data_IF_016880537471
#
_entry.id   IF_016880537471
#
_cell.length_a   1.000
_cell.length_b   1.000
_cell.length_c   1.000
_cell.angle_alpha   90.00
_cell.angle_beta   90.00
_cell.angle_gamma   90.00
#
_symmetry.space_group_name_H-M   'P 1'
#
loop_
_entity.id
_entity.type
_entity.pdbx_description
1 polymer ?
#
# COMPACT_ATOMS: atom_id res chain seq x y z
N UNK A 1 75.07 24.38 -6.07
CA UNK A 1 74.03 24.59 -7.25
C UNK A 1 73.25 23.36 -8.23
N UNK A 2 74.77 22.76 -8.40
CA UNK A 2 74.66 21.84 -9.82
C UNK A 2 73.58 20.51 -9.19
N UNK A 3 73.83 20.18 -7.79
CA UNK A 3 73.19 19.16 -7.19
C UNK A 3 71.63 18.90 -7.57
N UNK A 4 70.95 20.31 -7.05
CA UNK A 4 69.63 20.37 -7.36
C UNK A 4 69.47 20.38 -8.67
N UNK A 5 69.75 21.15 -9.87
CA UNK A 5 69.34 20.82 -11.00
C UNK A 5 69.20 19.42 -11.43
N UNK A 6 70.29 18.85 -11.26
CA UNK A 6 70.77 17.49 -11.43
C UNK A 6 69.74 16.38 -10.97
N UNK A 7 69.74 16.35 -9.65
CA UNK A 7 69.06 15.16 -9.14
C UNK A 7 67.47 15.42 -8.56
N UNK A 8 66.87 16.58 -8.66
CA UNK A 8 65.59 17.10 -8.98
C UNK A 8 64.90 17.36 -9.40
N UNK A 9 65.63 17.96 -10.90
CA UNK A 9 64.89 18.39 -11.94
C UNK A 9 64.78 19.97 -11.71
N UNK A 10 65.08 20.40 -10.98
CA UNK A 10 64.93 22.15 -10.83
C UNK A 10 65.59 22.79 -12.25
N UNK A 11 64.97 24.01 -11.90
CA UNK A 11 66.13 24.90 -13.40
C UNK A 11 66.90 25.15 -12.74
N UNK A 12 68.07 25.28 -13.18
CA UNK A 12 69.78 26.07 -12.93
C UNK A 12 69.47 27.17 -12.45
N UNK A 13 69.44 27.54 -11.22
CA UNK A 13 69.81 29.12 -10.78
C UNK A 13 71.11 30.05 -11.74
N UNK A 14 70.62 30.81 -12.40
CA UNK A 14 71.29 31.23 -13.16
C UNK A 14 72.49 32.57 -12.71
N UNK A 15 71.11 33.20 -11.72
CA UNK A 15 71.19 34.89 -11.08
C UNK A 15 71.04 34.62 -9.77
N UNK A 16 71.73 35.51 -8.53
CA UNK A 16 71.19 35.56 -7.48
C UNK A 16 71.21 37.23 -7.37
N UNK A 17 70.18 37.74 -6.76
CA UNK A 17 69.72 38.88 -6.58
C UNK A 17 69.88 38.98 -4.52
N UNK A 18 70.66 39.98 -4.11
CA UNK A 18 70.46 40.51 -2.96
C UNK A 18 69.89 41.57 -2.30
N UNK A 19 68.76 41.69 -1.87
CA UNK A 19 68.26 42.67 -1.50
C UNK A 19 68.26 42.65 0.04
N UNK A 20 68.17 43.88 0.82
CA UNK A 20 69.05 43.97 2.10
C UNK A 20 69.10 45.53 2.34
N UNK A 21 68.95 45.83 3.59
CA UNK A 21 69.05 47.31 4.24
C UNK A 21 70.82 47.06 4.08
N UNK A 22 71.00 48.54 3.20
CA UNK A 22 72.58 48.92 3.17
C UNK A 22 73.07 49.12 4.66
N UNK A 23 73.78 48.07 4.98
CA UNK A 23 74.35 47.69 6.59
C UNK A 23 76.04 47.74 6.83
N UNK A 24 76.90 47.89 7.39
CA UNK A 24 77.91 48.03 7.29
C UNK A 24 78.30 46.20 7.29
N UNK A 25 77.65 45.27 7.00
CA UNK A 25 77.33 44.31 6.62
C UNK A 25 77.50 43.53 5.70
N UNK A 26 76.67 44.85 4.71
CA UNK A 26 76.11 44.21 3.27
C UNK A 26 77.48 43.75 3.07
N UNK A 27 78.28 44.52 2.47
CA UNK A 27 80.02 43.98 1.00
C UNK A 27 80.35 42.93 1.75
N UNK A 28 80.81 42.72 3.16
CA UNK A 28 81.11 41.11 3.92
C UNK A 28 80.02 39.97 3.34
N UNK A 29 78.85 40.30 4.08
CA UNK A 29 78.09 39.03 3.74
C UNK A 29 77.89 38.77 2.30
N UNK A 30 77.93 39.96 0.95
CA UNK A 30 78.15 39.60 -0.26
C UNK A 30 79.04 38.66 -0.71
N UNK A 31 80.39 39.58 -0.50
CA UNK A 31 81.32 38.78 -0.15
C UNK A 31 81.42 37.45 0.16
N UNK A 32 81.30 36.59 1.23
CA UNK A 32 80.98 35.58 1.86
C UNK A 32 80.11 34.85 0.71
N UNK A 33 78.84 35.04 0.11
CA UNK A 33 77.63 34.63 -0.08
C UNK A 33 78.41 34.27 -1.82
N UNK A 34 79.24 35.20 -2.33
CA UNK A 34 79.45 35.27 -3.40
C UNK A 34 80.70 33.66 -3.58
N UNK A 35 81.55 33.83 -2.46
CA UNK A 35 82.40 32.52 -2.51
C UNK A 35 81.21 31.23 -2.32
N UNK A 36 81.14 31.26 -1.43
CA UNK A 36 79.93 29.91 -1.30
C UNK A 36 78.75 29.50 -2.75
N UNK A 37 78.11 30.59 -2.85
CA UNK A 37 76.95 30.41 -3.71
C UNK A 37 77.26 30.22 -5.35
N UNK A 38 78.49 31.06 -6.03
CA UNK A 38 79.25 31.40 -6.89
C UNK A 38 78.21 32.71 -7.45
N UNK A 39 77.61 32.75 -8.60
CA UNK A 39 77.17 33.95 -9.40
C UNK A 39 76.50 34.84 -8.54
N UNK A 40 76.17 35.85 -7.78
CA UNK A 40 75.53 36.79 -7.16
C UNK A 40 75.76 37.84 -7.99
N UNK A 41 75.16 38.15 -9.12
CA UNK A 41 75.28 39.33 -9.60
C UNK A 41 74.88 40.61 -9.30
N UNK A 42 74.28 41.25 -8.55
CA UNK A 42 73.85 42.55 -7.96
C UNK A 42 73.21 42.64 -6.98
N UNK A 43 73.10 43.71 -6.23
CA UNK A 43 72.04 44.31 -5.17
C UNK A 43 71.16 44.26 -6.09
N UNK A 44 69.91 44.22 -5.57
CA UNK A 44 68.08 44.20 -6.52
C UNK A 44 67.85 45.01 -5.93
N UNK A 45 67.76 46.14 -6.51
CA UNK A 45 66.97 47.98 -6.01
C UNK A 45 65.86 47.84 -7.01
N UNK A 46 64.71 47.74 -6.27
CA UNK A 46 63.34 47.54 -6.80
C UNK A 46 62.89 49.02 -7.24
N UNK A 47 63.72 50.06 -6.63
CA UNK A 47 63.26 51.03 -7.31
C UNK A 47 64.32 52.23 -8.50
N UNK A 48 64.99 51.09 -9.10
CA UNK A 48 66.07 51.32 -10.01
C UNK A 48 65.07 51.74 -11.52
N UNK A 49 65.66 52.76 -12.01
CA UNK A 49 65.16 53.56 -13.21
C UNK A 49 63.66 54.30 -12.52
N UNK A 50 63.05 54.33 -11.80
CA UNK A 50 62.10 55.28 -11.54
C UNK A 50 62.57 56.53 -10.98
N UNK A 51 61.99 57.90 -10.96
CA UNK A 51 62.08 59.07 -10.51
C UNK A 51 61.16 59.12 -9.46
N UNK A 52 62.31 59.62 -8.49
CA UNK A 52 61.14 59.94 -7.29
C UNK A 52 61.25 61.31 -6.75
N UNK A 53 60.17 61.95 -6.38
CA UNK A 53 60.14 63.50 -6.78
C UNK A 53 61.41 63.72 -5.04
N UNK A 54 62.42 64.92 -5.32
CA UNK A 54 62.80 65.27 -4.24
C UNK A 54 61.99 65.34 -2.94
N UNK A 55 60.91 65.75 -2.83
CA UNK A 55 60.15 66.17 -1.54
C UNK A 55 60.44 64.60 -1.06
N UNK A 56 60.32 63.49 -1.29
CA UNK A 56 60.53 62.43 -0.51
C UNK A 56 61.09 61.53 -0.11
N UNK A 57 62.52 62.28 0.38
CA UNK A 57 63.39 61.50 1.08
C UNK A 57 64.29 60.71 0.72
N UNK A 58 63.62 60.05 -0.75
CA UNK A 58 64.13 58.75 -0.87
C UNK A 58 65.51 58.92 -2.04
N UNK A 59 66.11 59.96 -1.59
CA UNK A 59 66.89 60.33 -2.95
C UNK A 59 68.59 59.76 -2.78
N UNK A 60 68.71 58.88 -1.70
CA UNK A 60 69.42 57.48 -1.17
C UNK A 60 69.36 56.40 -1.59
N UNK A 61 70.07 55.09 -1.95
CA UNK A 61 70.05 53.60 -1.65
C UNK A 61 70.08 53.27 -0.61
N UNK A 62 70.45 53.91 0.43
CA UNK A 62 70.34 53.53 1.57
C UNK A 62 68.44 53.58 2.39
N UNK A 63 68.02 54.82 2.04
CA UNK A 63 66.65 55.26 2.48
C UNK A 63 65.71 54.04 1.80
N UNK A 64 66.03 53.78 0.32
CA UNK A 64 65.53 53.03 -0.22
C UNK A 64 65.76 51.72 -0.01
N UNK A 65 66.84 51.43 0.37
CA UNK A 65 66.99 50.15 0.81
C UNK A 65 65.93 49.90 2.58
N UNK A 66 66.18 50.75 3.26
CA UNK A 66 65.19 50.83 4.67
C UNK A 66 63.72 50.12 4.13
N UNK A 67 63.06 50.63 3.35
CA UNK A 67 61.98 50.30 2.62
C UNK A 67 61.62 49.21 2.50
N UNK A 68 62.71 48.04 1.84
CA UNK A 68 62.49 47.15 0.89
C UNK A 68 61.75 45.81 1.75
N UNK A 69 62.17 45.47 3.24
CA UNK A 69 61.36 44.81 3.92
C UNK A 69 60.13 45.14 4.41
N UNK A 70 59.68 46.43 4.13
CA UNK A 70 57.96 46.69 4.58
C UNK A 70 57.33 46.21 3.03
N UNK A 71 57.72 46.63 1.94
CA UNK A 71 57.35 46.41 0.84
C UNK A 71 57.24 44.92 0.52
N UNK A 72 58.56 44.31 0.89
CA UNK A 72 58.31 43.27 0.29
C UNK A 72 57.59 41.98 1.07
N UNK A 73 57.06 43.12 2.69
CA UNK A 73 55.72 42.25 3.48
C UNK A 73 54.31 42.18 3.07
N UNK A 74 54.67 43.87 2.44
CA UNK A 74 53.01 44.41 1.44
C UNK A 74 52.94 43.82 1.12
N UNK A 75 53.85 43.22 -0.42
CA UNK A 75 53.71 42.68 -1.41
C UNK A 75 53.60 41.18 -1.18
N UNK A 76 53.82 40.94 -0.27
CA UNK A 76 53.72 39.25 0.21
C UNK A 76 52.39 38.81 0.15
N UNK A 77 52.65 37.53 -0.82
CA UNK A 77 50.77 36.64 -1.07
C UNK A 77 51.19 35.23 -0.59
N UNK A 78 50.42 34.70 0.36
CA UNK A 78 49.98 33.66 0.87
C UNK A 78 50.14 32.66 -0.03
N UNK A 79 49.92 32.50 -1.60
CA UNK A 79 50.01 31.63 -2.74
C UNK A 79 51.58 31.14 -3.05
N UNK A 80 52.68 32.44 -3.23
CA UNK A 80 53.81 32.61 -3.80
C UNK A 80 54.85 33.38 -2.92
N UNK A 81 54.66 33.95 -2.06
CA UNK A 81 55.84 34.01 -0.82
C UNK A 81 55.83 33.62 0.24
N UNK A 82 56.80 33.34 1.25
CA UNK A 82 56.11 33.03 2.44
C UNK A 82 56.14 33.81 3.70
N UNK A 83 54.71 34.14 3.63
CA UNK A 83 53.94 34.94 4.67
C UNK A 83 54.38 35.06 5.62
N UNK A 84 55.56 35.55 6.12
CA UNK A 84 55.25 36.16 7.98
C UNK A 84 54.08 36.83 8.94
N UNK A 85 53.33 37.45 7.91
CA UNK A 85 52.36 37.96 8.12
C UNK A 85 51.04 36.75 8.60
N UNK A 86 51.51 35.88 7.57
CA UNK A 86 50.26 34.29 8.11
C UNK A 86 50.61 33.80 8.93
N UNK A 87 50.28 33.41 10.37
CA UNK A 87 51.11 32.88 11.50
C UNK A 87 50.30 31.24 11.29
N UNK A 88 51.19 30.22 12.08
CA UNK A 88 50.94 28.69 11.80
C UNK A 88 49.25 28.34 12.25
N UNK A 89 49.29 29.51 13.16
CA UNK A 89 47.69 29.38 14.10
C UNK A 89 46.48 29.32 13.06
N UNK A 90 46.70 30.54 12.02
CA UNK A 90 45.62 30.81 11.24
C UNK A 90 45.74 29.84 10.12
N UNK A 91 46.57 29.48 9.60
CA UNK A 91 47.02 28.28 8.27
C UNK A 91 45.93 26.80 9.23
N UNK A 92 46.58 26.71 10.38
CA UNK A 92 45.51 25.01 11.13
C UNK A 92 44.41 25.09 11.69
N UNK A 93 43.86 27.09 11.26
CA UNK A 93 41.98 27.02 11.39
C UNK A 93 41.40 26.94 10.17
N UNK A 94 42.32 27.22 8.99
CA UNK A 94 41.59 27.11 7.35
C UNK A 94 42.03 25.93 7.07
N UNK A 95 42.87 24.89 7.58
CA UNK A 95 42.82 23.63 7.05
C UNK A 95 41.79 22.50 7.82
N UNK A 96 41.63 23.18 9.42
CA UNK A 96 40.37 22.59 10.36
C UNK A 96 39.27 22.76 9.23
N UNK A 97 39.19 24.09 8.91
CA UNK A 97 37.80 24.55 8.48
C UNK A 97 37.01 23.96 7.27
N UNK A 98 38.38 23.57 6.88
CA UNK A 98 38.44 22.95 5.02
C UNK A 98 37.88 21.00 5.30
N UNK A 99 38.72 20.56 6.30
CA UNK A 99 38.16 19.39 6.68
C UNK A 99 37.16 19.41 7.35
N UNK A 100 36.77 19.58 7.90
CA UNK A 100 35.11 19.67 8.55
C UNK A 100 34.45 20.21 7.22
N UNK A 101 34.41 21.18 6.66
CA UNK A 101 33.34 21.34 5.52
C UNK A 101 33.53 19.75 4.62
N UNK A 102 34.77 19.18 4.20
CA UNK A 102 34.38 18.23 3.28
C UNK A 102 34.29 17.25 3.93
N UNK A 103 34.18 17.08 5.14
CA UNK A 103 33.09 16.34 6.47
C UNK A 103 32.04 16.04 6.22
N UNK A 104 31.44 17.36 6.54
CA UNK A 104 29.98 18.02 5.96
C UNK A 104 29.35 17.80 4.88
N UNK A 105 30.14 18.17 4.11
CA UNK A 105 29.68 17.58 2.83
C UNK A 105 29.54 15.78 2.19
N UNK A 106 30.80 15.03 2.67
CA UNK A 106 30.87 13.55 2.50
C UNK A 106 29.58 13.05 3.59
N UNK A 107 29.41 13.64 4.79
CA UNK A 107 28.30 12.90 5.34
C UNK A 107 26.97 13.46 4.54
N UNK A 108 26.44 14.42 4.21
CA UNK A 108 25.55 14.80 3.21
C UNK A 108 25.47 13.81 2.13
N UNK A 109 26.42 13.96 1.05
CA UNK A 109 26.69 12.70 0.06
C UNK A 109 26.32 11.42 0.71
N UNK A 110 26.54 11.22 1.71
CA UNK A 110 26.33 9.45 1.92
C UNK A 110 24.80 9.68 2.13
N UNK A 111 24.38 10.07 3.28
CA UNK A 111 22.84 10.18 3.34
C UNK A 111 22.05 10.47 2.27
N UNK A 112 22.19 11.56 1.07
CA UNK A 112 21.53 11.41 -0.16
C UNK A 112 21.92 9.82 -0.39
N UNK A 113 22.74 9.41 -0.96
CA UNK A 113 23.20 8.31 -1.70
C UNK A 113 22.70 7.30 -1.15
N UNK A 114 22.36 6.96 0.00
CA UNK A 114 21.19 5.81 0.89
C UNK A 114 20.27 6.24 0.53
N UNK A 115 19.56 7.33 0.69
CA UNK A 115 17.79 7.93 0.19
C UNK A 115 17.33 7.55 -0.74
N UNK A 116 18.96 7.62 -2.31
CA UNK A 116 18.57 7.35 -3.68
C UNK A 116 18.05 5.92 -3.41
N UNK A 117 19.14 5.00 -3.04
CA UNK A 117 19.02 3.69 -3.09
C UNK A 117 17.66 2.77 -2.72
N UNK A 118 17.39 3.30 -1.31
CA UNK A 118 15.93 3.39 -0.80
C UNK A 118 14.64 4.11 -1.83
N UNK A 119 14.91 4.80 -2.24
CA UNK A 119 13.97 5.37 -3.48
C UNK A 119 13.77 4.36 -4.26
N UNK A 120 14.87 3.52 -5.43
CA UNK A 120 15.04 2.74 -6.23
C UNK A 120 14.39 1.88 -6.26
N UNK A 121 14.86 1.02 -4.74
CA UNK A 121 14.86 0.07 -4.24
C UNK A 121 12.50 0.01 -4.59
N UNK A 122 12.28 0.92 -3.65
CA UNK A 122 10.78 1.54 -3.60
C UNK A 122 10.34 1.55 -4.91
N UNK A 123 10.73 1.99 -5.79
CA UNK A 123 10.04 2.43 -7.26
C UNK A 123 10.32 0.59 -7.79
N UNK A 124 11.15 -0.07 -7.42
CA UNK A 124 11.30 -1.05 -8.23
C UNK A 124 10.17 -2.22 -8.03
N UNK A 125 9.99 -2.05 -6.60
CA UNK A 125 8.86 -2.63 -5.95
C UNK A 125 7.71 -2.53 -7.11
N UNK A 126 7.48 -1.05 -6.50
CA UNK A 126 6.09 0.00 -7.24
C UNK A 126 5.52 -0.76 -8.47
N UNK A 127 6.78 -0.75 -9.18
CA UNK A 127 7.08 -1.30 -10.57
C UNK A 127 6.49 -2.79 -11.17
N UNK A 128 6.84 -3.62 -9.87
CA UNK A 128 6.77 -5.07 -10.36
C UNK A 128 5.54 -5.00 -9.78
N UNK A 129 5.14 -4.47 -8.99
CA UNK A 129 3.29 -4.67 -8.38
C UNK A 129 2.90 -3.79 -9.89
N UNK A 130 3.02 -2.70 -10.23
CA UNK A 130 2.33 -2.39 -11.13
C UNK A 130 1.89 -3.31 -12.57
N UNK A 131 3.48 -4.13 -13.06
CA UNK A 131 3.80 -5.16 -13.79
C UNK A 131 2.71 -6.03 -13.58
N UNK A 132 2.56 -6.70 -12.31
CA UNK A 132 1.82 -7.80 -11.43
C UNK A 132 0.51 -7.48 -12.18
N UNK A 133 -0.11 -5.96 -11.28
CA UNK A 133 -1.27 -5.51 -11.53
C UNK A 133 -1.39 -5.62 -12.77
N UNK A 134 -0.64 -5.43 -13.98
CA UNK A 134 -1.14 -5.14 -15.41
C UNK A 134 -1.62 -6.51 -15.72
N UNK A 135 -0.91 -7.42 -15.46
CA UNK A 135 -0.54 -8.70 -16.00
C UNK A 135 -2.15 -9.22 -15.51
N UNK A 136 -2.15 -9.05 -14.00
CA UNK A 136 -3.11 -9.37 -13.96
C UNK A 136 -4.40 -8.90 -14.19
N UNK A 137 -4.32 -7.62 -14.57
CA UNK A 137 -5.77 -6.77 -14.98
C UNK A 137 -5.54 -7.52 -16.65
N UNK A 138 -4.58 -8.00 -17.31
CA UNK A 138 -4.86 -8.45 -18.81
C UNK A 138 -5.15 -10.28 -18.51
N UNK A 139 -4.98 -10.83 -17.84
CA UNK A 139 -6.01 -11.93 -17.80
C UNK A 139 -7.03 -11.95 -17.34
N UNK A 140 -7.34 -10.96 -16.29
CA UNK A 140 -8.86 -10.67 -15.79
C UNK A 140 -9.51 -10.41 -17.11
N UNK A 141 -9.16 -9.52 -18.21
CA UNK A 141 -9.71 -9.14 -19.44
C UNK A 141 -9.57 -10.71 -20.36
N UNK A 142 -8.79 -11.33 -20.20
CA UNK A 142 -9.14 -12.34 -21.15
C UNK A 142 -9.98 -13.43 -20.32
N UNK A 143 -10.18 -13.23 -19.65
CA UNK A 143 -11.46 -14.18 -18.52
C UNK A 143 -12.70 -13.88 -18.52
N UNK A 144 -12.77 -12.76 -18.84
CA UNK A 144 -14.15 -12.21 -19.01
C UNK A 144 -14.46 -10.78 -19.06
N UNK A 145 -16.03 -10.09 -19.26
CA UNK A 145 -16.46 -8.79 -19.29
C UNK A 145 -16.23 -8.87 -17.63
N UNK A 146 -15.25 -7.23 -17.13
CA UNK A 146 -15.09 -6.91 -16.24
C UNK A 146 -16.27 -7.14 -15.56
N UNK A 147 -16.32 -7.70 -14.02
CA UNK A 147 -17.37 -8.00 -12.94
C UNK A 147 -17.14 -6.45 -12.15
N UNK A 148 -17.67 -5.56 -12.57
CA UNK A 148 -18.08 -4.63 -12.03
C UNK A 148 -18.90 -4.40 -10.72
N UNK A 149 -18.78 -3.77 -9.65
CA UNK A 149 -19.63 -3.50 -9.03
C UNK A 149 -20.77 -3.39 -9.05
N UNK A 150 -21.28 -2.68 -10.47
CA UNK A 150 -22.26 -2.32 -10.77
C UNK A 150 -23.08 -3.41 -11.57
N UNK A 151 -22.40 -4.17 -12.16
CA UNK A 151 -22.95 -5.75 -12.58
C UNK A 151 -23.10 -6.56 -11.59
N UNK A 152 -22.59 -6.59 -10.52
CA UNK A 152 -22.81 -7.35 -9.55
C UNK A 152 -24.14 -7.11 -8.72
N UNK A 153 -24.30 -5.59 -8.67
CA UNK A 153 -25.42 -5.18 -8.05
C UNK A 153 -26.74 -5.19 -9.04
N UNK A 154 -26.74 -5.18 -10.51
CA UNK A 154 -27.62 -5.42 -11.22
C UNK A 154 -27.73 -6.99 -11.42
N UNK A 155 -27.05 -8.04 -11.39
CA UNK A 155 -27.23 -9.18 -11.47
C UNK A 155 -27.82 -9.88 -9.95
N UNK A 156 -27.68 -9.33 -8.72
CA UNK A 156 -28.07 -9.10 -7.68
C UNK A 156 -29.42 -8.97 -7.21
N UNK A 157 -29.90 -7.16 -8.62
CA UNK A 157 -31.17 -7.23 -8.59
C UNK A 157 -32.47 -8.04 -9.47
N UNK A 158 -31.71 -9.02 -10.59
CA UNK A 158 -32.34 -9.47 -10.88
C UNK A 158 -32.63 -10.97 -10.71
N UNK A 159 -31.71 -11.39 -9.69
CA UNK A 159 -31.88 -13.19 -8.73
C UNK A 159 -32.84 -12.49 -7.51
N UNK A 160 -33.10 -11.05 -7.43
CA UNK A 160 -34.22 -10.89 -6.08
C UNK A 160 -35.32 -10.92 -6.97
N UNK A 161 -35.53 -10.36 -8.08
CA UNK A 161 -36.67 -9.99 -8.55
C UNK A 161 -37.14 -11.88 -9.23
N UNK A 162 -36.15 -12.60 -10.27
CA UNK A 162 -36.25 -13.75 -10.13
C UNK A 162 -36.81 -15.00 -8.51
N UNK A 163 -36.32 -14.77 -8.10
CA UNK A 163 -36.34 -15.16 -6.64
C UNK A 163 -37.76 -15.05 -6.58
N UNK A 164 -38.71 -13.43 -6.54
CA UNK A 164 -39.69 -12.91 -5.83
C UNK A 164 -40.59 -13.54 -6.77
N UNK A 165 -40.71 -13.87 -8.02
CA UNK A 165 -41.21 -14.35 -9.17
C UNK A 165 -41.52 -15.92 -8.74
N UNK A 166 -40.69 -16.91 -8.83
CA UNK A 166 -40.75 -18.03 -8.31
C UNK A 166 -41.12 -18.02 -6.96
N UNK A 167 -41.06 -17.19 -5.98
CA UNK A 167 -41.88 -17.44 -4.77
C UNK A 167 -43.50 -17.04 -5.42
N UNK A 168 -43.72 -16.44 -5.83
CA UNK A 168 -45.25 -15.97 -6.15
C UNK A 168 -45.82 -17.29 -7.21
N UNK A 169 -45.03 -17.59 -7.76
CA UNK A 169 -45.39 -18.85 -8.84
C UNK A 169 -45.69 -20.31 -7.82
N UNK A 170 -44.63 -20.43 -7.06
CA UNK A 170 -44.89 -21.56 -6.09
C UNK A 170 -46.35 -21.53 -5.19
N UNK A 171 -46.12 -19.77 -4.32
CA UNK A 171 -47.35 -20.10 -3.63
C UNK A 171 -48.88 -19.89 -4.81
N UNK A 172 -48.78 -19.54 -5.81
CA UNK A 172 -49.84 -19.42 -6.77
C UNK A 172 -50.47 -21.13 -7.33
N UNK A 173 -49.34 -22.00 -7.39
CA UNK A 173 -49.73 -23.45 -7.78
C UNK A 173 -49.33 -24.81 -6.80
N UNK A 174 -48.88 -24.02 -5.35
CA UNK A 174 -48.78 -25.13 -4.12
C UNK A 174 -50.17 -25.60 -3.94
N UNK A 175 -51.30 -24.90 -4.15
CA UNK A 175 -52.59 -25.00 -3.77
C UNK A 175 -53.04 -26.24 -4.92
N UNK A 176 -52.38 -26.34 -6.38
CA UNK A 176 -52.72 -26.94 -7.58
C UNK A 176 -51.52 -28.40 -7.02
N UNK A 177 -50.84 -28.34 -6.29
CA UNK A 177 -50.15 -29.62 -6.30
C UNK A 177 -50.49 -30.15 -5.50
N UNK A 178 -50.68 -29.53 -4.29
CA UNK A 178 -51.51 -30.68 -3.25
C UNK A 178 -52.90 -31.46 -3.73
N UNK A 179 -53.81 -30.68 -4.41
CA UNK A 179 -54.52 -31.53 -4.94
C UNK A 179 -54.64 -32.92 -5.73
N UNK A 180 -53.73 -33.08 -6.67
CA UNK A 180 -52.67 -33.33 -7.35
C UNK A 180 -52.62 -34.87 -6.62
N UNK A 181 -51.39 -34.51 -5.37
CA UNK A 181 -51.15 -35.08 -4.10
C UNK A 181 -51.88 -36.12 -3.94
N UNK A 182 -52.97 -35.99 -2.75
CA UNK A 182 -53.91 -36.04 -2.66
C UNK A 182 -54.82 -37.03 -3.11
N UNK A 183 -55.31 -35.82 -4.60
CA UNK A 183 -55.96 -37.21 -5.70
C UNK A 183 -55.04 -38.38 -5.95
N UNK A 184 -53.46 -38.28 -6.38
CA UNK A 184 -52.82 -40.02 -6.30
C UNK A 184 -53.05 -40.64 -5.23
N UNK A 185 -52.61 -40.38 -3.77
CA UNK A 185 -52.65 -40.71 -2.86
C UNK A 185 -54.22 -41.27 -2.00
N UNK A 186 -55.12 -40.88 -2.63
CA UNK A 186 -56.78 -41.06 -2.20
C UNK A 186 -56.84 -42.21 -3.14
N UNK A 187 -56.75 -43.86 -2.26
CA UNK A 187 -57.68 -44.87 -3.04
C UNK A 187 -59.23 -44.65 -3.13
N UNK A 188 -59.76 -45.80 -3.83
CA UNK A 188 -61.47 -45.65 -4.37
C UNK A 188 -62.10 -45.55 -3.80
N UNK A 189 -61.60 -46.52 -2.32
CA UNK A 189 -62.60 -46.73 -0.94
C UNK A 189 -62.31 -45.57 0.18
N UNK A 190 -61.58 -44.31 -0.14
CA UNK A 190 -61.60 -43.22 0.75
C UNK A 190 -62.34 -42.50 0.15
N UNK A 191 -63.53 -41.40 0.30
CA UNK A 191 -63.68 -40.46 0.08
C UNK A 191 -63.41 -38.66 0.72
N UNK A 192 -62.77 -37.96 0.46
CA UNK A 192 -62.58 -36.48 0.89
C UNK A 192 -64.25 -36.24 0.73
N UNK A 193 -64.07 -35.94 1.83
CA UNK A 193 -65.57 -34.63 1.99
C UNK A 193 -64.82 -33.22 2.09
N UNK A 194 -63.74 -33.08 2.73
CA UNK A 194 -63.37 -31.39 2.95
C UNK A 194 -61.86 -31.82 2.91
N UNK A 195 -61.35 -30.46 2.39
CA UNK A 195 -59.79 -30.08 2.51
C UNK A 195 -60.03 -28.64 2.74
N UNK A 196 -59.08 -28.29 4.12
CA UNK A 196 -58.74 -26.74 4.37
C UNK A 196 -57.58 -26.63 4.21
N UNK A 197 -57.07 -25.68 3.49
CA UNK A 197 -55.38 -25.03 3.51
C UNK A 197 -55.59 -24.32 4.15
N UNK A 198 -54.73 -23.48 4.84
CA UNK A 198 -54.28 -22.59 5.30
C UNK A 198 -52.80 -22.08 4.53
N UNK A 199 -53.05 -21.10 3.80
CA UNK A 199 -51.83 -20.69 3.31
C UNK A 199 -51.56 -19.20 3.75
N UNK A 200 -50.48 -18.73 4.08
CA UNK A 200 -50.18 -17.72 4.57
C UNK A 200 -49.85 -16.35 3.34
N UNK A 201 -50.66 -15.52 3.46
CA UNK A 201 -50.39 -14.93 2.45
C UNK A 201 -49.32 -13.70 2.62
N UNK A 202 -48.72 -13.79 1.65
CA UNK A 202 -47.27 -13.03 1.47
C UNK A 202 -47.83 -10.95 1.29
N UNK A 203 -47.82 -10.90 2.79
CA UNK A 203 -48.03 -9.32 3.14
C UNK A 203 -49.36 -9.35 3.80
N UNK A 204 -49.69 -10.39 4.82
CA UNK A 204 -50.60 -9.60 5.95
C UNK A 204 -49.33 -9.61 7.37
N UNK A 205 -48.50 -9.04 7.26
CA UNK A 205 -47.72 -9.01 8.52
C UNK A 205 -47.49 -7.71 8.78
N UNK A 206 -48.73 -7.09 9.04
CA UNK A 206 -48.77 -5.49 9.45
C UNK A 206 -49.93 -5.56 10.87
N UNK A 207 -48.38 -5.18 11.80
CA UNK A 207 -49.25 -4.80 13.24
C UNK A 207 -50.37 -5.30 14.04
N UNK A 208 -49.81 -5.77 14.88
CA UNK A 208 -50.16 -5.94 16.29
C UNK A 208 -48.70 -5.89 17.03
N UNK A 209 -48.33 -5.39 17.80
CA UNK A 209 -47.20 -5.14 19.23
C UNK A 209 -47.46 -6.10 20.27
N UNK A 210 -46.29 -6.68 20.36
CA UNK A 210 -46.41 -7.21 21.44
C UNK A 210 -45.05 -8.08 21.58
N UNK A 211 -44.34 -8.32 23.10
CA UNK A 211 -42.80 -8.65 23.33
C UNK A 211 -42.71 -10.14 23.59
N UNK A 212 -41.92 -10.66 23.01
CA UNK A 212 -41.30 -12.28 23.37
C UNK A 212 -41.11 -13.32 22.93
N UNK A 213 -40.30 -14.03 22.29
CA UNK A 213 -40.29 -15.60 21.90
C UNK A 213 -40.02 -16.01 20.73
N UNK A 214 -38.96 -17.07 20.31
CA UNK A 214 -38.54 -17.60 19.37
C UNK A 214 -39.66 -18.39 19.42
N UNK A 215 -40.21 -18.20 18.30
CA UNK A 215 -41.69 -19.10 17.79
C UNK A 215 -41.11 -19.31 16.45
N UNK A 216 -41.25 -20.14 15.56
CA UNK A 216 -40.93 -20.90 14.63
C UNK A 216 -41.80 -19.80 13.39
N UNK A 217 -41.11 -19.48 11.97
CA UNK A 217 -42.32 -19.29 10.90
C UNK A 217 -43.95 -20.13 11.25
N UNK A 218 -44.58 -18.98 10.44
CA UNK A 218 -46.24 -19.90 10.44
C UNK A 218 -45.93 -21.08 9.62
N UNK A 219 -46.52 -22.50 9.87
CA UNK A 219 -46.69 -23.60 9.34
C UNK A 219 -47.68 -23.46 8.67
N UNK A 220 -47.69 -23.70 7.29
CA UNK A 220 -49.05 -24.15 6.37
C UNK A 220 -49.31 -25.73 7.15
N UNK A 221 -50.77 -25.30 6.78
CA UNK A 221 -51.47 -26.54 8.00
C UNK A 221 -52.59 -27.16 7.07
N UNK A 222 -52.84 -28.20 7.18
CA UNK A 222 -54.06 -28.59 5.93
C UNK A 222 -54.39 -29.35 7.18
N UNK A 223 -55.93 -29.71 6.76
CA UNK A 223 -56.66 -30.29 7.47
C UNK A 223 -57.64 -31.17 6.49
N UNK A 224 -57.60 -32.72 6.24
CA UNK A 224 -58.63 -33.43 5.49
C UNK A 224 -59.91 -33.75 6.30
N UNK A 225 -61.07 -34.32 5.79
CA UNK A 225 -61.72 -34.46 6.24
C UNK A 225 -62.66 -35.55 5.39
N UNK A 226 -62.82 -36.96 5.49
CA UNK A 226 -63.22 -37.76 4.79
C UNK A 226 -63.58 -39.07 5.55
N UNK A 227 -64.47 -39.84 4.43
CA UNK A 227 -65.10 -41.46 4.97
C UNK A 227 -64.19 -42.38 4.33
N UNK A 228 -64.46 -43.56 4.79
CA UNK A 228 -63.16 -44.70 4.22
C UNK A 228 -64.77 -45.34 4.16
N UNK A 229 -64.89 -46.23 3.10
CA UNK A 229 -65.95 -47.30 2.26
C UNK A 229 -65.75 -48.58 2.47
N UNK A 230 -66.24 -49.32 2.76
CA UNK A 230 -65.70 -51.04 3.41
C UNK A 230 -66.78 -51.71 3.95
N UNK A 231 -66.18 -52.96 4.51
CA UNK A 231 -66.43 -53.70 5.57
C UNK A 231 -65.97 -53.62 6.88
N UNK A 232 -67.01 -53.67 8.18
CA UNK A 232 -66.09 -53.12 8.85
C UNK A 232 -64.83 -53.40 9.60
N UNK A 233 -64.37 -54.48 9.58
CA UNK A 233 -63.21 -54.51 9.82
C UNK A 233 -61.82 -54.72 8.94
N UNK A 234 -62.54 -53.76 7.57
CA UNK A 234 -60.83 -54.01 6.63
C UNK A 234 -61.02 -51.58 6.49
N UNK A 235 -62.50 -51.27 7.14
CA UNK A 235 -61.85 -49.76 7.61
C UNK A 235 -60.89 -49.48 8.41
N UNK A 236 -60.60 -49.82 9.26
CA UNK A 236 -59.52 -49.42 10.00
C UNK A 236 -58.21 -49.86 9.30
N UNK A 237 -57.89 -50.58 8.72
CA UNK A 237 -56.82 -51.06 7.72
C UNK A 237 -56.45 -50.23 6.87
N UNK A 238 -57.66 -49.33 5.94
CA UNK A 238 -57.70 -49.11 4.73
C UNK A 238 -56.97 -47.62 5.64
N UNK A 239 -57.47 -47.02 6.16
CA UNK A 239 -57.25 -45.85 7.62
C UNK A 239 -55.97 -45.59 7.74
N UNK A 240 -55.36 -46.79 8.13
CA UNK A 240 -53.82 -47.12 8.54
C UNK A 240 -53.28 -46.82 7.18
N UNK A 241 -53.28 -47.77 6.18
CA UNK A 241 -52.33 -47.43 5.25
C UNK A 241 -52.59 -46.26 4.73
N UNK A 242 -53.55 -45.24 4.68
CA UNK A 242 -53.67 -44.27 3.96
C UNK A 242 -53.37 -43.26 5.03
N UNK A 243 -53.02 -43.56 5.99
CA UNK A 243 -52.56 -42.59 6.59
C UNK A 243 -50.47 -42.51 6.72
N UNK A 244 -50.27 -43.72 6.14
CA UNK A 244 -48.80 -44.18 6.07
C UNK A 244 -48.57 -43.45 4.63
N UNK A 245 -49.79 -43.89 3.70
CA UNK A 245 -49.21 -42.92 2.17
C UNK A 245 -49.15 -41.37 2.15
N UNK A 246 -49.81 -40.96 2.99
CA UNK A 246 -49.81 -39.28 3.33
C UNK A 246 -48.93 -38.95 4.04
N UNK A 247 -47.90 -39.90 5.56
CA UNK A 247 -46.75 -39.33 5.75
C UNK A 247 -45.14 -39.59 5.17
N UNK A 248 -45.31 -40.38 4.02
CA UNK A 248 -44.56 -40.89 2.95
C UNK A 248 -44.62 -40.35 1.42
N UNK A 249 -45.70 -38.97 1.79
CA UNK A 249 -45.68 -37.73 0.60
C UNK A 249 -44.39 -36.42 0.52
N UNK A 250 -44.23 -36.30 -0.56
CA UNK A 250 -42.60 -35.76 -0.62
C UNK A 250 -43.74 -34.21 -0.12
N UNK A 251 -44.69 -33.81 -0.19
CA UNK A 251 -45.33 -32.77 -0.14
C UNK A 251 -46.32 -32.30 1.56
N UNK A 252 -45.84 -33.49 2.01
CA UNK A 252 -46.48 -33.44 3.45
C UNK A 252 -45.58 -33.91 4.49
N UNK A 253 -45.84 -33.23 5.85
CA UNK A 253 -45.33 -33.55 6.95
C UNK A 253 -46.01 -33.69 7.89
N UNK A 254 -45.76 -34.35 9.20
CA UNK A 254 -46.05 -34.99 10.69
C UNK A 254 -47.90 -34.88 10.80
N UNK A 255 -48.25 -36.10 9.76
CA UNK A 255 -49.82 -36.43 9.61
C UNK A 255 -50.00 -36.49 11.01
N UNK A 256 -51.18 -36.29 11.17
CA UNK A 256 -51.67 -36.98 12.32
C UNK A 256 -53.23 -37.25 12.44
N UNK A 257 -53.83 -38.19 12.34
CA UNK A 257 -54.96 -39.03 13.17
C UNK A 257 -55.88 -37.80 14.22
N UNK A 258 -56.44 -37.07 13.80
CA UNK A 258 -57.31 -36.47 15.10
C UNK A 258 -58.64 -37.30 15.87
N UNK A 259 -59.76 -37.26 14.65
CA UNK A 259 -60.81 -38.14 14.75
C UNK A 259 -60.83 -39.32 14.01
N UNK A 260 -61.77 -40.32 14.17
CA UNK A 260 -62.10 -41.32 13.90
C UNK A 260 -63.40 -41.83 14.37
N UNK A 261 -64.68 -41.94 13.75
CA UNK A 261 -65.88 -42.45 14.06
C UNK A 261 -66.44 -42.84 13.06
N UNK A 262 -67.44 -44.02 14.06
CA UNK A 262 -68.53 -44.72 13.03
C UNK A 262 -69.62 -44.08 13.06
N UNK A 263 -70.20 -44.12 11.33
CA UNK A 263 -71.30 -43.21 11.90
C UNK A 263 -72.06 -44.41 10.38
N UNK A 264 -73.54 -44.32 10.31
CA UNK A 264 -74.51 -45.22 9.72
C UNK A 264 -74.97 -43.87 8.09
N UNK A 265 -74.68 -44.40 6.91
CA UNK A 265 -74.95 -43.29 5.93
C UNK A 265 -75.65 -43.96 5.35
N UNK A 266 -76.90 -43.77 4.95
CA UNK A 266 -78.01 -44.81 4.38
C UNK A 266 -78.34 -46.10 5.18
N UNK A 267 -77.92 -47.10 4.19
CA UNK A 267 -77.87 -48.49 4.71
C UNK A 267 -75.85 -49.15 4.89
N UNK A 268 -75.36 -48.26 5.05
CA UNK A 268 -73.96 -48.76 5.27
C UNK A 268 -73.84 -48.06 6.48
N UNK A 269 -72.51 -48.85 7.00
CA UNK A 269 -71.63 -48.17 8.03
C UNK A 269 -70.48 -47.64 7.29
N UNK A 270 -70.13 -46.25 7.74
CA UNK A 270 -68.93 -45.62 7.03
C UNK A 270 -68.24 -44.94 8.06
N UNK A 271 -66.74 -44.82 8.20
CA UNK A 271 -65.60 -44.52 8.98
C UNK A 271 -65.62 -42.93 8.76
N UNK A 272 -65.80 -42.01 9.72
CA UNK A 272 -65.60 -40.53 9.06
C UNK A 272 -64.08 -40.79 10.08
N UNK A 273 -63.18 -39.98 9.33
CA UNK A 273 -62.07 -39.43 9.75
C UNK A 273 -61.51 -37.91 9.71
N UNK A 274 -60.73 -37.24 10.55
CA UNK A 274 -60.43 -36.00 10.73
C UNK A 274 -58.61 -36.23 10.81
N UNK A 275 -57.83 -35.57 9.79
CA UNK A 275 -56.09 -35.84 9.31
C UNK A 275 -55.71 -34.38 9.39
N UNK A 276 -55.35 -34.07 10.56
CA UNK A 276 -54.18 -32.84 10.40
C UNK A 276 -52.73 -32.54 9.62
N UNK A 277 -51.68 -32.34 8.89
CA UNK A 277 -51.06 -32.08 8.11
C UNK A 277 -50.21 -30.97 8.11
N UNK A 278 -48.98 -30.92 8.05
CA UNK A 278 -48.49 -29.59 7.46
C UNK A 278 -47.66 -29.46 6.30
N UNK A 279 -47.82 -28.55 5.66
CA UNK A 279 -47.53 -28.77 3.96
C UNK A 279 -45.82 -28.36 4.29
N UNK A 280 -44.95 -29.52 4.01
CA UNK A 280 -43.56 -29.49 3.13
C UNK A 280 -42.77 -28.32 2.25
#
# INVERSE_FOLDING_TARGET
MEYFATSVGFEKVEKVYLSAAISVFYYPLLHYLREQIGSISEYFDPFAGKPFPVKSGLSSLAERASLIPAIGLALSDSKHTPNAIFTYAQKKQELIRKRINRGVFSTFAAALAVCLVIMALQVSEARQLGVQKGKLEKELLLLGPKLSKDKIAEMAKEMKIRNQHNQRYSQKYKGLALISELSFLTPDDIRLTQVRMSIPEPGAGGQTTGAAGKEAAPKENLVLQGVVLGSRGAMDAQLAQYVMKLENSPMLQGVVLQKSSVAKFRNSEILQFVINAKIG
#
